data_IF_853929145003
#
_entry.id   IF_853929145003
#
_cell.length_a   1.000
_cell.length_b   1.000
_cell.length_c   1.000
_cell.angle_alpha   90.00
_cell.angle_beta   90.00
_cell.angle_gamma   90.00
#
_symmetry.space_group_name_H-M   'P 1'
#
loop_
_entity.id
_entity.type
_entity.pdbx_description
1 polymer ?
#
# COMPACT_ATOMS: atom_id res chain seq x y z
N UNK A 1 25.53 72.02 -40.73
CA UNK A 1 24.18 72.76 -41.24
C UNK A 1 23.35 72.11 -39.96
N UNK A 2 23.37 72.54 -39.26
CA UNK A 2 22.33 73.52 -38.56
C UNK A 2 20.92 72.63 -38.97
N UNK A 3 20.25 72.52 -37.80
CA UNK A 3 19.92 73.22 -36.46
C UNK A 3 19.83 73.61 -35.52
N UNK A 4 19.95 74.00 -34.77
CA UNK A 4 19.40 74.00 -32.99
C UNK A 4 18.31 75.04 -32.79
N UNK A 5 17.52 74.74 -31.83
CA UNK A 5 16.85 76.16 -31.02
C UNK A 5 16.54 75.13 -29.48
N UNK A 6 17.35 76.04 -29.03
CA UNK A 6 17.28 76.77 -27.78
C UNK A 6 15.84 76.74 -27.35
N UNK A 7 15.42 76.68 -25.71
CA UNK A 7 15.90 76.85 -24.43
C UNK A 7 15.29 76.68 -22.76
N UNK A 8 15.50 76.69 -22.00
CA UNK A 8 15.24 76.85 -20.63
C UNK A 8 14.59 75.82 -20.37
N UNK A 9 15.67 75.73 -18.87
CA UNK A 9 15.20 75.40 -17.09
C UNK A 9 15.62 76.90 -16.59
N UNK A 10 15.26 76.75 -15.02
CA UNK A 10 15.03 75.12 -14.20
C UNK A 10 13.86 75.93 -12.93
N UNK A 11 13.73 74.53 -12.16
CA UNK A 11 13.11 75.10 -10.51
C UNK A 11 13.12 73.77 -10.13
N UNK A 12 13.06 73.84 -8.85
CA UNK A 12 13.68 72.87 -7.43
C UNK A 12 12.18 73.17 -6.65
N UNK A 13 11.87 71.38 -6.05
CA UNK A 13 11.51 70.79 -4.85
C UNK A 13 10.09 70.64 -4.62
N UNK A 14 9.82 69.69 -4.78
CA UNK A 14 9.33 69.47 -3.56
C UNK A 14 9.01 67.50 -3.25
N UNK A 15 9.15 67.16 -1.95
CA UNK A 15 8.50 65.74 -1.07
C UNK A 15 7.60 64.92 -1.81
N UNK A 16 7.92 63.75 -2.07
CA UNK A 16 6.85 62.51 -0.73
C UNK A 16 7.48 61.15 -1.31
N UNK A 17 7.77 61.08 -0.21
CA UNK A 17 8.05 59.35 0.10
C UNK A 17 6.85 58.37 -0.60
N UNK A 18 6.42 57.87 -1.09
CA UNK A 18 5.73 56.23 -1.52
C UNK A 18 6.26 55.39 -0.88
N UNK A 19 5.29 54.88 0.24
CA UNK A 19 5.61 53.51 0.99
C UNK A 19 5.36 52.33 0.20
N UNK A 20 6.34 51.40 0.21
CA UNK A 20 6.11 50.50 -0.52
C UNK A 20 4.98 49.29 0.10
N UNK A 21 3.81 49.59 -0.70
CA UNK A 21 2.66 48.49 -0.31
C UNK A 21 3.32 47.36 -1.14
N UNK A 22 3.39 45.96 -0.09
CA UNK A 22 3.72 44.92 -0.58
C UNK A 22 2.00 44.63 -0.56
N UNK A 23 1.41 44.48 -1.35
CA UNK A 23 -0.01 43.95 -1.04
C UNK A 23 0.58 42.25 -0.75
N UNK A 24 0.43 42.03 0.40
CA UNK A 24 0.17 40.77 1.09
C UNK A 24 -0.75 39.80 0.68
N UNK A 25 -0.35 39.33 0.00
CA UNK A 25 -1.81 38.36 -0.60
C UNK A 25 -2.14 37.40 0.57
N UNK A 26 -3.66 37.59 0.85
CA UNK A 26 -4.05 36.90 1.98
C UNK A 26 -3.77 35.55 2.20
N UNK A 27 -3.30 34.77 3.73
CA UNK A 27 -3.09 33.60 3.36
C UNK A 27 -3.81 32.38 2.63
N UNK A 28 -3.25 32.14 1.46
CA UNK A 28 -4.01 30.99 0.79
C UNK A 28 -4.92 30.08 1.77
N UNK A 29 -6.14 29.98 1.44
CA UNK A 29 -7.04 29.61 2.16
C UNK A 29 -7.07 28.28 2.29
N UNK A 30 -6.41 27.10 3.23
CA UNK A 30 -5.64 25.92 3.25
C UNK A 30 -7.40 25.40 3.02
N UNK A 31 -6.75 24.55 1.68
CA UNK A 31 -7.89 23.83 0.83
C UNK A 31 -8.55 22.21 1.92
N UNK A 32 -9.99 22.36 1.44
CA UNK A 32 -10.69 21.56 1.83
C UNK A 32 -10.07 20.49 1.31
N UNK A 33 -10.33 19.01 2.43
CA UNK A 33 -9.29 17.85 1.89
C UNK A 33 -10.84 16.63 2.01
N UNK A 34 -11.05 16.33 1.05
CA UNK A 34 -12.12 15.47 1.39
C UNK A 34 -11.97 14.40 2.26
N UNK A 35 -13.22 13.85 3.00
CA UNK A 35 -13.40 13.11 4.01
C UNK A 35 -12.52 11.57 3.52
N UNK A 36 -13.33 11.49 2.30
CA UNK A 36 -12.89 9.50 1.56
C UNK A 36 -11.71 9.31 0.22
N UNK A 37 -10.29 9.04 0.36
CA UNK A 37 -10.01 9.15 0.28
C UNK A 37 -9.61 8.83 -1.35
N UNK A 38 -10.91 8.25 -1.58
CA UNK A 38 -10.81 8.26 -3.49
C UNK A 38 -11.60 9.32 -4.03
N UNK A 39 -11.73 10.60 -3.19
CA UNK A 39 -11.98 11.90 -3.42
C UNK A 39 -10.68 12.48 -3.51
N UNK A 40 -9.46 12.48 -2.79
CA UNK A 40 -8.29 12.90 -3.08
C UNK A 40 -7.05 12.17 -3.89
N UNK A 41 -6.42 13.09 -4.00
CA UNK A 41 -5.12 12.53 -4.50
C UNK A 41 -3.81 12.22 -3.36
N UNK A 42 -3.43 11.53 -2.94
CA UNK A 42 -2.46 11.06 -1.61
C UNK A 42 -0.77 10.58 -2.42
N UNK A 43 -0.46 11.93 -3.16
CA UNK A 43 1.09 11.75 -2.97
C UNK A 43 2.02 10.73 -2.55
N UNK A 44 3.01 10.52 -2.51
CA UNK A 44 4.07 9.74 -1.62
C UNK A 44 5.30 10.14 -2.46
N UNK A 45 6.32 11.17 -1.76
CA UNK A 45 6.36 11.44 -0.86
C UNK A 45 5.27 12.87 -1.10
N UNK A 46 4.88 12.98 0.60
CA UNK A 46 4.06 13.90 0.65
C UNK A 46 4.14 15.14 1.21
N UNK A 47 3.71 16.45 1.04
CA UNK A 47 3.90 17.69 1.99
C UNK A 47 4.33 17.34 3.43
N UNK A 48 3.50 16.38 3.97
CA UNK A 48 3.33 15.70 5.34
C UNK A 48 3.87 14.75 5.83
N UNK A 49 5.19 14.71 5.21
CA UNK A 49 5.67 13.15 5.22
C UNK A 49 6.30 13.04 6.37
N UNK A 50 7.72 14.06 7.11
CA UNK A 50 7.81 14.23 8.33
C UNK A 50 6.81 13.75 9.82
N UNK A 51 5.81 14.57 9.31
CA UNK A 51 4.50 14.22 10.60
C UNK A 51 4.10 12.88 9.82
N UNK A 52 3.86 12.28 8.81
CA UNK A 52 3.07 11.01 8.69
C UNK A 52 4.31 10.21 9.29
N UNK A 53 5.65 9.96 9.39
CA UNK A 53 6.43 9.36 9.79
C UNK A 53 6.03 8.97 10.92
N UNK A 54 6.36 9.93 11.52
CA UNK A 54 6.21 10.00 13.11
C UNK A 54 5.21 9.70 13.56
N UNK A 55 4.21 9.92 13.17
CA UNK A 55 2.50 9.58 13.32
C UNK A 55 2.40 8.03 12.62
N UNK A 56 3.42 7.22 11.58
CA UNK A 56 3.31 6.23 11.53
C UNK A 56 3.75 4.63 12.49
N UNK A 57 4.67 5.29 13.49
CA UNK A 57 4.77 4.63 14.30
C UNK A 57 3.79 3.85 15.42
N UNK A 58 3.35 5.66 16.14
CA UNK A 58 2.15 5.39 16.55
C UNK A 58 0.82 4.52 16.07
N UNK A 59 0.39 4.48 14.58
CA UNK A 59 0.18 3.81 14.28
C UNK A 59 0.53 2.28 14.15
N UNK A 60 1.84 2.07 13.88
CA UNK A 60 1.62 0.81 14.10
C UNK A 60 2.07 0.08 15.53
N UNK A 61 2.55 1.03 16.79
CA UNK A 61 1.90 0.38 17.90
C UNK A 61 0.16 0.11 18.55
N UNK A 62 0.00 0.94 17.94
CA UNK A 62 -2.10 0.60 17.93
C UNK A 62 -2.44 -0.47 17.29
N UNK A 63 -1.97 -0.49 16.20
CA UNK A 63 -1.80 -2.32 15.45
C UNK A 63 -1.79 -3.50 16.29
N UNK A 64 -0.15 -2.85 16.71
CA UNK A 64 0.24 -4.46 17.64
C UNK A 64 -1.07 -4.26 19.13
N UNK A 65 -1.30 -3.50 19.70
CA UNK A 65 -2.01 -3.29 20.91
C UNK A 65 -3.58 -4.26 20.51
N UNK A 66 -4.10 -3.26 19.77
CA UNK A 66 -5.78 -3.88 18.87
C UNK A 66 -5.60 -4.68 18.02
N UNK A 67 -4.93 -4.94 17.07
CA UNK A 67 -5.10 -5.45 15.92
C UNK A 67 -5.93 -4.61 14.75
N UNK A 68 -5.58 -5.20 13.30
CA UNK A 68 -6.37 -4.32 12.32
C UNK A 68 -7.87 -4.01 12.16
N UNK A 69 -8.84 -4.67 13.01
CA UNK A 69 -10.10 -4.11 13.26
C UNK A 69 -10.92 -3.32 13.98
N UNK A 70 -9.59 -3.00 15.04
CA UNK A 70 -9.91 -2.26 16.47
C UNK A 70 -10.26 -0.70 15.54
N UNK A 71 -11.18 -0.10 16.04
CA UNK A 71 -11.25 1.31 16.00
C UNK A 71 -10.03 2.52 16.42
N UNK A 72 -9.40 2.32 17.49
CA UNK A 72 -8.39 2.65 17.86
C UNK A 72 -6.92 2.82 16.35
N UNK A 73 -7.29 1.41 16.17
CA UNK A 73 -5.87 1.14 14.71
C UNK A 73 -6.35 2.04 13.77
N UNK A 74 -7.64 1.66 13.26
CA UNK A 74 -8.48 2.64 12.44
C UNK A 74 -8.61 3.95 12.31
N UNK A 75 -8.76 4.17 13.71
CA UNK A 75 -8.48 6.27 13.15
C UNK A 75 -7.09 6.65 12.83
N UNK A 76 -6.34 6.31 13.37
CA UNK A 76 -4.85 6.62 13.00
C UNK A 76 -4.58 6.40 11.66
N UNK A 77 -4.92 5.08 11.29
CA UNK A 77 -5.26 5.09 9.34
C UNK A 77 -5.58 5.98 9.02
N UNK A 78 -6.43 6.37 9.45
CA UNK A 78 -7.40 7.13 8.54
C UNK A 78 -7.06 8.75 8.39
N UNK A 79 -6.78 9.17 9.77
CA UNK A 79 -6.25 10.51 9.89
C UNK A 79 -4.82 10.76 9.47
N UNK A 80 -4.02 9.58 9.09
CA UNK A 80 -2.78 9.68 8.57
C UNK A 80 -3.02 10.16 6.58
N UNK A 81 -4.06 9.26 6.50
CA UNK A 81 -4.56 9.15 5.17
C UNK A 81 -5.07 10.75 4.70
N UNK A 82 -5.79 11.02 5.42
CA UNK A 82 -6.08 12.84 5.55
C UNK A 82 -4.91 13.50 5.40
N UNK A 83 -3.90 13.57 6.48
CA UNK A 83 -2.53 14.07 6.30
C UNK A 83 -1.85 14.07 5.22
N UNK A 84 -1.78 12.91 4.73
CA UNK A 84 -1.31 12.70 3.42
C UNK A 84 -1.57 13.64 2.26
N UNK A 85 -3.25 13.61 2.38
CA UNK A 85 -3.84 14.12 0.76
C UNK A 85 -4.43 15.46 0.97
N UNK A 86 -3.53 15.94 2.21
CA UNK A 86 -3.71 17.38 3.15
C UNK A 86 -2.60 18.50 2.14
N UNK A 87 -2.71 19.26 2.02
CA UNK A 87 -1.49 20.34 1.59
C UNK A 87 -0.54 20.62 2.98
N UNK A 88 0.33 21.18 2.86
CA UNK A 88 1.51 21.24 4.26
C UNK A 88 0.68 21.82 5.36
N UNK A 89 0.75 21.32 6.33
CA UNK A 89 0.32 21.82 7.32
C UNK A 89 1.26 22.41 8.27
N UNK A 90 0.54 23.25 8.47
CA UNK A 90 1.60 25.16 9.43
C UNK A 90 1.10 25.38 10.49
N UNK A 91 0.12 24.82 11.00
CA UNK A 91 -0.69 25.40 11.99
C UNK A 91 -1.63 24.04 12.48
N UNK A 92 -2.09 23.80 13.70
CA UNK A 92 -2.50 23.38 14.48
C UNK A 92 -4.54 23.55 14.11
N UNK A 93 -4.83 24.44 13.63
CA UNK A 93 -6.18 25.18 13.16
C UNK A 93 -6.41 24.18 11.69
N UNK A 94 -5.47 24.37 11.06
CA UNK A 94 -5.22 23.85 9.51
C UNK A 94 -5.49 22.24 10.13
N UNK A 95 -4.79 21.41 10.79
CA UNK A 95 -4.98 20.07 11.18
C UNK A 95 -6.12 19.58 11.64
N UNK A 96 -6.75 20.26 12.61
CA UNK A 96 -8.09 20.35 12.85
C UNK A 96 -9.08 20.11 12.09
N UNK A 97 -9.52 20.46 10.71
CA UNK A 97 -10.33 20.48 9.63
C UNK A 97 -10.26 19.23 9.14
N UNK A 98 -9.33 18.50 9.43
CA UNK A 98 -9.46 17.16 8.44
C UNK A 98 -9.69 15.85 9.31
N UNK A 99 -10.00 15.34 8.82
CA UNK A 99 -11.35 13.80 9.04
C UNK A 99 -10.06 12.94 9.92
N UNK A 100 -10.67 12.31 11.27
CA UNK A 100 -10.31 11.83 12.04
C UNK A 100 -9.20 12.48 12.77
N UNK A 101 -8.89 13.56 12.81
CA UNK A 101 -7.67 13.90 13.52
C UNK A 101 -8.71 14.82 14.87
N UNK A 102 -8.65 14.14 15.66
CA UNK A 102 -9.40 14.39 17.12
C UNK A 102 -8.57 14.85 18.05
N UNK A 103 -8.79 15.74 19.20
CA UNK A 103 -7.96 16.34 20.08
C UNK A 103 -7.09 15.58 20.61
N UNK A 104 -6.84 14.51 21.15
CA UNK A 104 -5.49 13.75 21.50
C UNK A 104 -4.28 13.78 20.23
N UNK A 105 -4.66 13.73 18.81
CA UNK A 105 -3.96 13.54 17.60
C UNK A 105 -3.32 15.19 17.35
N UNK A 106 -4.46 15.88 18.12
CA UNK A 106 -4.24 17.28 17.47
C UNK A 106 -2.95 17.84 18.44
N UNK A 107 -2.82 17.42 19.98
CA UNK A 107 -1.63 17.58 20.75
C UNK A 107 -0.56 17.38 20.06
N UNK A 108 -0.33 16.36 19.92
CA UNK A 108 0.57 15.40 18.82
C UNK A 108 1.49 15.79 17.68
N UNK A 109 0.35 16.55 16.90
CA UNK A 109 0.57 17.35 15.62
C UNK A 109 1.20 18.69 16.07
N UNK A 110 0.23 19.38 17.12
CA UNK A 110 1.41 20.92 17.69
C UNK A 110 2.69 20.31 18.21
N UNK A 111 2.45 19.52 18.49
CA UNK A 111 4.30 19.01 19.34
C UNK A 111 5.23 18.95 18.30
N UNK A 112 4.89 18.18 17.37
CA UNK A 112 6.20 17.94 15.83
C UNK A 112 6.12 19.25 15.30
N UNK A 113 4.61 20.50 15.23
CA UNK A 113 4.79 21.64 14.52
C UNK A 113 6.16 22.33 15.05
N UNK A 114 5.85 22.26 16.60
CA UNK A 114 6.88 23.14 17.35
C UNK A 114 8.64 22.31 17.69
N UNK A 115 8.49 21.15 17.61
CA UNK A 115 9.73 20.37 17.81
C UNK A 115 10.01 19.45 16.56
N UNK A 116 9.27 19.26 15.82
CA UNK A 116 9.97 18.18 14.63
C UNK A 116 9.78 16.84 15.44
N UNK A 117 9.33 16.45 16.29
CA UNK A 117 8.89 15.19 17.06
C UNK A 117 7.75 15.34 17.65
N UNK A 118 7.20 14.07 18.12
CA UNK A 118 6.49 13.52 19.00
C UNK A 118 6.96 12.76 20.14
N UNK A 119 6.93 13.37 21.08
CA UNK A 119 7.26 12.48 22.50
C UNK A 119 6.92 10.98 22.86
N UNK A 120 5.62 10.66 22.57
CA UNK A 120 5.30 9.46 22.90
C UNK A 120 5.69 8.13 21.19
N UNK A 121 6.16 9.05 19.94
CA UNK A 121 6.67 8.25 19.12
C UNK A 121 8.20 8.09 19.31
N UNK A 122 9.16 8.46 20.19
CA UNK A 122 10.11 8.38 20.42
C UNK A 122 10.33 7.49 21.46
N UNK A 123 9.48 7.50 22.41
CA UNK A 123 8.90 6.54 23.70
C UNK A 123 8.59 5.01 23.19
N UNK A 124 7.87 5.12 22.02
CA UNK A 124 7.05 3.92 21.46
C UNK A 124 8.35 2.91 20.77
N UNK A 125 9.37 3.91 20.13
CA UNK A 125 10.32 3.64 19.38
C UNK A 125 11.42 2.97 20.19
N UNK A 126 11.95 3.46 21.84
CA UNK A 126 12.48 2.94 22.19
C UNK A 126 11.80 1.71 23.62
N UNK A 127 10.41 1.34 23.15
CA UNK A 127 10.15 0.34 23.98
C UNK A 127 10.62 -1.11 23.63
N UNK A 128 10.92 -1.33 24.68
CA UNK A 128 11.16 -2.91 24.52
C UNK A 128 10.15 -4.12 23.94
N UNK A 129 9.02 -3.79 24.42
CA UNK A 129 7.65 -4.57 24.49
C UNK A 129 7.14 -4.07 22.65
N UNK A 130 7.50 -2.86 22.21
CA UNK A 130 7.41 -2.48 21.08
C UNK A 130 8.12 -3.18 19.72
N UNK A 131 9.47 -3.34 20.41
CA UNK A 131 11.04 -3.69 19.31
C UNK A 131 10.25 -5.28 19.39
N UNK A 132 10.34 -6.11 20.28
CA UNK A 132 10.01 -7.64 20.62
C UNK A 132 8.76 -7.83 19.83
N UNK A 133 7.37 -6.79 19.72
CA UNK A 133 6.55 -7.42 18.92
C UNK A 133 6.33 -7.16 17.61
N UNK A 134 6.86 -6.04 17.34
CA UNK A 134 6.95 -5.99 15.66
C UNK A 134 8.49 -6.81 15.65
N UNK A 135 9.63 -7.11 15.77
CA UNK A 135 10.21 -8.02 15.11
C UNK A 135 9.56 -9.32 15.14
N UNK A 136 8.86 -9.89 15.92
CA UNK A 136 7.96 -11.40 16.11
C UNK A 136 6.95 -10.97 14.68
N UNK A 137 6.54 -10.13 14.53
CA UNK A 137 5.43 -9.76 13.39
C UNK A 137 6.44 -9.89 12.21
N UNK A 138 7.27 -9.67 11.79
CA UNK A 138 8.25 -9.45 10.89
C UNK A 138 8.74 -11.36 10.01
N UNK A 139 8.00 -11.78 11.43
CA UNK A 139 8.54 -13.45 10.83
C UNK A 139 7.08 -14.24 10.26
N UNK A 140 7.15 -14.23 8.85
CA UNK A 140 6.11 -15.22 8.03
C UNK A 140 5.43 -16.02 9.01
N UNK A 141 4.10 -15.85 9.01
CA UNK A 141 2.60 -16.55 9.88
C UNK A 141 2.95 -15.92 11.09
N UNK A 142 3.36 -15.38 11.67
CA UNK A 142 2.91 -14.69 12.89
C UNK A 142 2.34 -13.13 12.67
N UNK A 143 0.98 -13.33 13.10
CA UNK A 143 0.18 -12.38 13.17
C UNK A 143 0.39 -11.05 14.69
N UNK A 144 -0.40 -10.44 14.59
CA UNK A 144 -0.32 -9.73 15.82
C UNK A 144 -1.11 -10.28 17.54
N UNK A 145 -1.97 -11.06 17.13
CA UNK A 145 -2.67 -12.06 17.75
C UNK A 145 -1.63 -12.83 18.44
N UNK A 146 -0.69 -13.73 17.65
CA UNK A 146 0.72 -15.05 17.99
C UNK A 146 1.41 -13.89 18.65
N UNK A 147 2.21 -12.78 18.26
CA UNK A 147 2.57 -12.16 18.72
C UNK A 147 2.71 -11.39 20.15
N UNK A 148 1.28 -11.38 20.68
CA UNK A 148 0.84 -10.49 21.67
C UNK A 148 1.50 -12.22 22.66
N UNK A 149 0.44 -13.09 21.89
CA UNK A 149 0.53 -14.44 22.74
C UNK A 149 1.44 -15.09 23.44
N UNK A 150 2.30 -14.49 22.27
CA UNK A 150 3.82 -15.59 22.75
C UNK A 150 4.28 -14.25 23.85
N UNK A 151 4.18 -12.88 23.68
CA UNK A 151 4.92 -12.05 24.57
C UNK A 151 4.55 -12.24 25.65
N UNK A 152 3.08 -12.14 26.06
CA UNK A 152 2.23 -12.58 27.44
C UNK A 152 2.72 -14.09 27.77
N UNK A 153 3.12 -15.19 27.29
CA UNK A 153 3.90 -16.41 27.37
C UNK A 153 5.24 -15.83 27.78
N UNK A 154 5.86 -15.06 27.82
CA UNK A 154 6.81 -14.88 28.33
C UNK A 154 8.54 -14.90 27.26
N UNK A 155 7.84 -14.78 26.21
CA UNK A 155 8.98 -14.85 24.94
C UNK A 155 9.22 -12.95 24.58
N UNK A 156 10.46 -12.60 24.25
CA UNK A 156 11.36 -11.10 24.22
C UNK A 156 12.09 -11.35 22.90
N UNK A 157 12.53 -12.50 22.41
CA UNK A 157 13.10 -12.47 21.34
C UNK A 157 13.13 -13.30 20.04
N UNK A 158 13.24 -13.01 19.10
CA UNK A 158 13.32 -14.03 17.88
C UNK A 158 14.34 -15.44 18.25
N UNK A 159 15.13 -15.16 18.60
CA UNK A 159 16.15 -16.64 19.77
C UNK A 159 14.85 -17.24 19.89
N UNK A 160 14.62 -16.66 21.45
CA UNK A 160 13.53 -17.95 21.80
C UNK A 160 11.78 -18.31 21.11
N UNK A 161 12.00 -17.32 20.20
CA UNK A 161 10.49 -17.61 19.23
C UNK A 161 10.70 -18.58 18.42
N UNK A 162 12.26 -18.50 18.08
CA UNK A 162 13.00 -19.58 16.85
C UNK A 162 12.95 -20.84 17.66
N UNK A 163 13.63 -20.93 19.09
CA UNK A 163 13.24 -22.05 19.68
C UNK A 163 12.48 -22.92 19.80
N UNK A 164 11.15 -22.37 19.09
CA UNK A 164 9.57 -23.13 19.71
C UNK A 164 9.54 -24.01 18.53
N UNK A 165 10.29 -23.66 17.02
CA UNK A 165 10.18 -24.51 16.12
C UNK A 165 9.04 -24.40 15.46
N UNK A 166 7.56 -23.39 15.98
CA UNK A 166 6.68 -23.46 15.12
C UNK A 166 6.80 -22.77 13.99
N UNK A 167 7.56 -21.80 13.11
CA UNK A 167 7.58 -21.32 11.75
C UNK A 167 8.40 -21.36 11.64
N UNK A 168 8.99 -23.19 10.89
CA UNK A 168 10.39 -23.53 10.21
C UNK A 168 10.50 -22.74 9.71
N UNK A 169 9.34 -22.72 8.07
CA UNK A 169 9.97 -21.76 7.15
C UNK A 169 10.15 -19.93 7.28
N UNK A 170 9.05 -19.60 8.07
CA UNK A 170 9.42 -17.89 8.63
C UNK A 170 10.57 -17.51 8.92
N UNK A 171 11.39 -19.01 9.48
CA UNK A 171 12.62 -18.22 10.22
C UNK A 171 13.56 -18.97 8.72
N UNK A 172 13.51 -20.11 7.84
CA UNK A 172 14.52 -20.25 7.05
C UNK A 172 14.76 -19.02 6.30
N UNK A 173 13.70 -18.47 5.66
CA UNK A 173 13.92 -17.34 4.80
C UNK A 173 13.69 -15.81 5.12
N UNK A 174 14.12 -16.04 6.68
CA UNK A 174 13.35 -14.45 7.39
C UNK A 174 14.32 -13.32 6.77
N UNK A 175 15.84 -13.66 6.66
CA UNK A 175 16.92 -12.82 6.25
C UNK A 175 16.19 -12.16 4.76
N UNK A 176 15.74 -12.98 3.86
CA UNK A 176 15.82 -12.38 2.54
C UNK A 176 14.51 -11.89 2.21
N UNK A 177 13.74 -11.68 3.16
CA UNK A 177 12.43 -11.23 3.21
C UNK A 177 12.74 -9.67 3.98
N UNK A 178 13.43 -9.56 4.41
CA UNK A 178 13.49 -8.43 5.37
C UNK A 178 14.47 -7.22 3.94
N UNK A 179 15.29 -7.85 2.82
CA UNK A 179 15.53 -7.40 2.27
C UNK A 179 14.44 -6.85 1.14
N UNK A 180 14.27 -5.10 1.37
CA UNK A 180 13.63 -4.73 0.36
C UNK A 180 13.91 -4.59 -1.50
N UNK A 181 13.06 -4.66 -2.16
CA UNK A 181 13.64 -4.86 -3.74
C UNK A 181 13.32 -3.91 -4.34
N UNK A 182 14.51 -3.02 -4.89
CA UNK A 182 14.32 -2.22 -5.96
C UNK A 182 13.50 -2.75 -6.99
N UNK A 183 12.61 -1.76 -8.07
CA UNK A 183 11.63 -1.93 -9.08
C UNK A 183 12.43 -2.91 -10.08
N UNK A 184 13.99 -2.55 -10.25
CA UNK A 184 14.58 -3.62 -11.00
C UNK A 184 14.68 -4.77 -10.79
N UNK A 185 14.27 -5.64 -9.37
CA UNK A 185 14.38 -6.53 -8.97
C UNK A 185 13.34 -7.11 -9.27
N UNK A 186 12.36 -6.41 -8.71
CA UNK A 186 10.66 -6.53 -8.98
C UNK A 186 9.84 -6.97 -10.28
N UNK A 187 10.75 -5.90 -11.32
CA UNK A 187 10.69 -6.40 -12.72
C UNK A 187 11.69 -7.57 -13.40
N UNK A 188 12.31 -7.81 -12.70
CA UNK A 188 13.50 -9.36 -13.22
C UNK A 188 12.78 -10.62 -12.78
N UNK A 189 11.94 -10.64 -11.59
CA UNK A 189 11.15 -11.54 -10.72
C UNK A 189 9.90 -11.67 -11.82
N UNK A 190 9.26 -10.53 -11.75
CA UNK A 190 7.66 -11.10 -12.82
C UNK A 190 8.35 -11.42 -14.33
N UNK A 191 9.48 -11.16 -15.06
CA UNK A 191 9.71 -11.31 -16.01
C UNK A 191 9.98 -13.22 -16.13
N UNK A 192 11.06 -13.58 -15.45
CA UNK A 192 11.15 -14.92 -15.08
C UNK A 192 9.92 -15.07 -14.82
N UNK A 193 8.53 -15.00 -14.20
CA UNK A 193 7.32 -16.16 -14.30
C UNK A 193 6.89 -15.55 -15.72
N UNK A 194 6.47 -14.45 -16.60
CA UNK A 194 6.27 -14.83 -17.37
C UNK A 194 6.78 -15.28 -18.51
N UNK A 195 7.94 -15.43 -18.57
CA UNK A 195 8.85 -16.44 -19.44
C UNK A 195 7.87 -18.04 -18.86
N UNK A 196 8.12 -18.28 -17.95
CA UNK A 196 7.07 -19.46 -17.96
C UNK A 196 5.65 -19.02 -18.21
N UNK A 197 4.85 -18.63 -18.04
CA UNK A 197 3.23 -18.32 -18.28
C UNK A 197 3.22 -18.28 -19.74
N UNK A 198 3.86 -17.81 -20.76
CA UNK A 198 4.11 -18.13 -22.00
C UNK A 198 4.46 -19.21 -22.18
N UNK A 199 5.21 -19.83 -21.79
CA UNK A 199 5.44 -21.52 -22.04
C UNK A 199 4.37 -22.88 -21.66
N UNK A 200 3.58 -22.34 -20.54
CA UNK A 200 2.33 -22.56 -19.81
C UNK A 200 0.73 -22.54 -21.04
N UNK A 201 0.69 -21.31 -21.21
CA UNK A 201 -0.67 -20.93 -21.66
C UNK A 201 0.05 -19.34 -22.37
N UNK A 202 0.59 -18.88 -23.72
CA UNK A 202 0.74 -17.96 -24.31
C UNK A 202 -0.77 -16.83 -24.37
N UNK A 203 0.21 -15.92 -24.48
CA UNK A 203 -0.78 -14.32 -24.73
C UNK A 203 -1.47 -14.22 -23.43
N UNK A 204 -1.00 -14.49 -22.03
CA UNK A 204 -1.49 -13.36 -20.99
C UNK A 204 -0.93 -11.95 -20.83
N UNK A 205 -1.71 -11.09 -20.17
CA UNK A 205 -1.26 -9.66 -20.03
C UNK A 205 -1.28 -9.99 -18.48
N UNK A 206 0.12 -9.44 -18.12
CA UNK A 206 0.62 -9.08 -16.93
C UNK A 206 0.76 -7.69 -15.83
N UNK A 207 0.36 -7.40 -14.72
CA UNK A 207 0.95 -6.47 -14.18
C UNK A 207 0.93 -6.40 -12.98
N UNK A 208 2.25 -5.60 -12.80
CA UNK A 208 2.46 -5.40 -11.74
C UNK A 208 1.56 -4.53 -10.46
N UNK A 209 1.31 -4.97 -9.60
CA UNK A 209 0.21 -4.35 -8.26
C UNK A 209 1.25 -3.45 -7.18
N UNK A 210 -0.12 -3.62 -6.13
CA UNK A 210 0.09 -3.69 -4.89
C UNK A 210 0.91 -2.13 -4.46
N UNK A 211 2.32 -2.01 -3.75
CA UNK A 211 3.18 -1.12 -3.80
C UNK A 211 3.94 -0.21 -4.65
N UNK A 212 4.46 -1.43 -5.60
CA UNK A 212 5.36 -0.70 -6.67
C UNK A 212 4.59 -0.25 -7.77
N UNK A 213 2.81 -0.45 -7.90
CA UNK A 213 2.42 0.03 -8.84
C UNK A 213 1.98 1.36 -8.34
N UNK A 214 1.63 1.74 -7.40
CA UNK A 214 1.98 3.21 -6.75
C UNK A 214 2.65 4.10 -5.96
N UNK A 215 3.66 3.51 -7.01
CA UNK A 215 4.91 4.17 -7.26
C UNK A 215 6.11 4.11 -6.17
N UNK A 216 6.40 3.08 -5.18
CA UNK A 216 7.37 3.07 -4.49
C UNK A 216 8.62 2.45 -5.14
N UNK A 217 9.75 2.91 -4.42
CA UNK A 217 10.68 2.55 -5.19
C UNK A 217 11.56 0.94 -4.55
N UNK A 218 10.98 0.88 -3.71
CA UNK A 218 11.49 -0.56 -2.58
C UNK A 218 10.20 -0.76 -2.35
N UNK A 219 10.21 -2.31 -2.31
CA UNK A 219 9.04 -3.30 -2.30
C UNK A 219 9.31 -4.13 -1.30
N UNK A 220 8.53 -4.93 -0.26
CA UNK A 220 8.19 -5.84 0.91
C UNK A 220 8.37 -7.23 -0.51
N UNK A 221 7.38 -7.47 -1.00
CA UNK A 221 6.80 -8.48 -1.76
C UNK A 221 6.87 -7.81 -3.43
N UNK A 222 5.81 -9.03 -4.24
CA UNK A 222 5.83 -8.92 -5.55
C UNK A 222 4.44 -9.04 -5.70
N UNK A 223 3.50 -8.34 -6.02
CA UNK A 223 2.04 -8.68 -6.26
C UNK A 223 1.64 -8.52 -7.94
N UNK A 224 1.68 -9.97 -8.29
CA UNK A 224 1.56 -9.99 -10.08
C UNK A 224 0.44 -10.90 -10.08
N UNK A 225 -0.43 -9.52 -10.82
CA UNK A 225 -1.64 -10.02 -11.65
C UNK A 225 -1.54 -10.33 -13.18
N UNK A 226 -2.23 -11.51 -13.17
CA UNK A 226 -2.31 -12.14 -15.23
C UNK A 226 -3.84 -12.44 -15.37
N UNK A 227 -4.05 -12.11 -16.32
CA UNK A 227 -5.50 -11.99 -17.11
C UNK A 227 -5.10 -12.92 -18.48
N UNK A 228 -5.90 -13.10 -19.46
CA UNK A 228 -6.00 -13.11 -20.58
C UNK A 228 -6.93 -12.11 -21.53
N UNK A 229 -6.59 -10.80 -22.32
CA UNK A 229 -7.27 -9.95 -22.56
C UNK A 229 -8.58 -10.73 -24.25
N UNK A 230 -9.56 -10.55 -23.73
CA UNK A 230 -10.29 -11.09 -24.55
C UNK A 230 -11.02 -12.56 -24.91
N UNK A 231 -10.16 -13.31 -23.96
CA UNK A 231 -10.48 -14.43 -24.07
C UNK A 231 -10.70 -15.03 -22.92
N UNK A 232 -12.04 -15.24 -22.30
CA UNK A 232 -12.65 -15.18 -21.04
C UNK A 232 -12.52 -16.94 -20.92
N UNK A 233 -12.19 -17.21 -19.59
CA UNK A 233 -11.87 -18.70 -19.33
C UNK A 233 -10.82 -19.42 -19.58
N UNK A 234 -9.72 -18.44 -20.56
CA UNK A 234 -8.71 -18.95 -20.54
C UNK A 234 -7.63 -19.05 -19.77
N UNK A 235 -7.88 -18.21 -18.50
CA UNK A 235 -7.26 -18.26 -16.76
C UNK A 235 -7.66 -19.43 -16.43
N UNK A 236 -8.44 -20.10 -16.24
CA UNK A 236 -8.98 -21.30 -15.71
C UNK A 236 -7.72 -22.06 -15.66
N UNK A 237 -7.18 -23.02 -14.49
CA UNK A 237 -6.43 -23.75 -14.47
C UNK A 237 -4.86 -23.02 -14.46
N UNK A 238 -4.78 -21.92 -15.02
CA UNK A 238 -3.19 -21.69 -15.31
C UNK A 238 -2.61 -21.48 -13.94
N UNK A 239 -3.06 -20.63 -12.60
CA UNK A 239 -2.37 -21.00 -11.51
C UNK A 239 -1.65 -22.35 -11.10
N UNK A 240 -2.15 -23.43 -10.98
CA UNK A 240 -1.79 -24.60 -10.35
C UNK A 240 -1.05 -25.14 -11.96
N UNK A 241 -0.86 -25.14 -13.22
CA UNK A 241 0.00 -25.32 -14.34
C UNK A 241 1.49 -24.43 -14.15
N UNK A 242 1.07 -22.92 -13.77
CA UNK A 242 1.97 -22.42 -13.66
C UNK A 242 3.30 -23.14 -12.63
N UNK A 243 2.03 -22.93 -11.18
CA UNK A 243 2.98 -23.07 -9.88
C UNK A 243 4.07 -24.80 -9.91
N UNK A 244 3.03 -25.32 -10.56
CA UNK A 244 3.75 -27.07 -10.86
C UNK A 244 5.26 -26.74 -11.90
N UNK A 245 4.76 -25.98 -12.79
CA UNK A 245 5.97 -25.90 -13.89
C UNK A 245 7.26 -24.76 -12.51
N UNK A 246 6.68 -23.76 -12.57
CA UNK A 246 7.52 -22.97 -11.48
C UNK A 246 8.22 -23.89 -10.36
N UNK A 247 7.75 -24.93 -9.98
CA UNK A 247 8.93 -25.84 -8.41
C UNK A 247 9.08 -26.98 -9.91
N UNK A 248 8.95 -27.21 -10.71
CA UNK A 248 9.53 -27.92 -11.37
C UNK A 248 11.08 -27.45 -11.94
N UNK A 249 11.04 -26.71 -12.07
CA UNK A 249 12.11 -25.41 -12.65
C UNK A 249 12.98 -24.70 -11.33
N UNK A 250 12.72 -25.00 -10.27
CA UNK A 250 13.05 -25.05 -9.30
C UNK A 250 13.43 -23.41 -8.76
N UNK A 251 12.40 -22.65 -9.20
CA UNK A 251 12.22 -21.26 -9.11
C UNK A 251 11.30 -20.74 -7.87
N UNK A 252 10.51 -21.83 -7.69
CA UNK A 252 10.17 -22.16 -6.20
C UNK A 252 10.40 -23.13 -5.67
N UNK A 253 11.01 -23.75 -3.98
CA UNK A 253 11.34 -24.10 -3.47
C UNK A 253 10.24 -25.06 -3.23
N UNK A 254 10.70 -26.59 -2.61
CA UNK A 254 9.63 -27.43 -2.55
C UNK A 254 8.92 -26.72 -1.18
N UNK A 255 8.74 -26.10 -0.26
CA UNK A 255 8.52 -25.71 0.81
C UNK A 255 8.11 -24.30 0.52
N UNK A 256 8.33 -23.91 -0.57
CA UNK A 256 7.99 -22.14 -1.36
C UNK A 256 6.48 -21.87 -1.51
N UNK A 257 5.84 -23.03 -1.33
CA UNK A 257 4.10 -22.43 -1.84
C UNK A 257 3.77 -22.23 -0.45
N UNK A 258 3.14 -21.37 0.00
CA UNK A 258 2.83 -20.79 1.08
C UNK A 258 1.36 -21.15 1.66
N UNK A 259 0.77 -20.33 0.00
CA UNK A 259 -0.81 -20.66 0.11
C UNK A 259 -1.28 -21.08 -0.89
N UNK A 260 -2.39 -21.90 -1.28
CA UNK A 260 -2.74 -21.46 -2.69
C UNK A 260 -4.65 -21.46 -2.82
N UNK A 261 -4.96 -20.86 -3.62
CA UNK A 261 -6.87 -21.40 -4.31
C UNK A 261 -6.80 -22.56 -4.61
N UNK A 262 -6.16 -22.86 -5.99
CA UNK A 262 -6.36 -23.84 -6.69
C UNK A 262 -5.55 -25.27 -6.47
N UNK A 263 -4.71 -24.95 -5.63
CA UNK A 263 -3.42 -26.42 -5.09
C UNK A 263 -3.95 -26.92 -3.81
N UNK A 264 -5.10 -26.87 -3.31
CA UNK A 264 -5.96 -27.12 -1.81
C UNK A 264 -6.93 -28.24 -2.44
N UNK A 265 -6.36 -29.13 -3.60
CA UNK A 265 -7.36 -29.78 -4.12
C UNK A 265 -5.97 -31.42 -4.69
N UNK A 266 -5.04 -31.86 -3.48
CA UNK A 266 -4.82 -33.14 -3.63
C UNK A 266 -4.12 -33.52 -1.67
N UNK A 267 -5.36 -34.06 -1.30
CA UNK A 267 -4.73 -34.69 0.21
C UNK A 267 -5.13 -33.83 1.18
N UNK A 268 -6.45 -32.93 1.60
CA UNK A 268 -6.91 -32.33 2.58
C UNK A 268 -8.48 -32.18 2.17
N UNK A 269 -8.93 -32.88 3.22
CA UNK A 269 -10.96 -32.53 3.19
C UNK A 269 -11.11 -31.22 3.72
N UNK A 270 -11.96 -30.96 2.71
CA UNK A 270 -12.76 -29.64 2.85
C UNK A 270 -12.95 -28.84 5.03
N UNK A 271 -11.91 -28.60 5.47
CA UNK A 271 -12.28 -28.20 6.73
C UNK A 271 -12.33 -26.85 6.14
N UNK A 272 -13.51 -26.19 6.12
CA UNK A 272 -14.24 -25.23 6.39
C UNK A 272 -13.86 -24.11 5.74
N UNK A 273 -14.34 -24.07 4.74
CA UNK A 273 -14.11 -22.39 3.27
C UNK A 273 -13.31 -21.40 5.22
N UNK A 274 -11.99 -20.89 5.34
CA UNK A 274 -11.64 -20.03 6.25
C UNK A 274 -12.02 -18.67 5.69
N UNK A 275 -12.51 -18.32 6.48
CA UNK A 275 -13.00 -17.06 6.48
C UNK A 275 -11.75 -15.67 6.44
N UNK A 276 -10.65 -16.37 5.34
CA UNK A 276 -9.36 -15.61 5.14
C UNK A 276 -8.88 -14.99 3.71
N UNK A 277 -10.06 -15.96 3.19
CA UNK A 277 -9.99 -14.95 1.13
C UNK A 277 -10.87 -13.95 1.07
N UNK A 278 -9.73 -12.83 1.11
CA UNK A 278 -10.38 -11.07 1.34
C UNK A 278 -11.49 -11.32 -0.18
N UNK A 279 -10.75 -11.92 -1.56
CA UNK A 279 -11.85 -11.74 -2.67
C UNK A 279 -11.76 -13.61 -2.99
N UNK A 280 -12.64 -13.40 -4.28
CA UNK A 280 -13.13 -14.49 -4.85
C UNK A 280 -11.57 -14.88 -6.05
N UNK A 281 -10.65 -14.21 -5.79
CA UNK A 281 -9.51 -14.71 -7.00
C UNK A 281 -8.49 -15.95 -6.88
N UNK A 282 -8.32 -16.65 -7.82
CA UNK A 282 -7.50 -17.31 -8.30
C UNK A 282 -5.73 -16.94 -7.60
N UNK A 283 -5.16 -17.51 -6.57
CA UNK A 283 -3.78 -16.65 -6.22
C UNK A 283 -3.08 -17.62 -5.40
N UNK A 284 -1.85 -17.42 -5.83
CA UNK A 284 -0.78 -18.34 -4.71
C UNK A 284 -0.01 -17.35 -3.78
N UNK A 285 0.16 -17.49 -2.86
CA UNK A 285 1.60 -16.84 -2.02
C UNK A 285 2.39 -18.06 -2.05
N UNK A 286 3.33 -17.17 -2.98
CA UNK A 286 5.42 -17.92 -2.73
C UNK A 286 6.34 -17.34 -1.93
N UNK A 287 7.60 -18.32 -1.84
CA UNK A 287 8.68 -18.04 -2.15
C UNK A 287 9.26 -18.33 -3.48
N UNK A 288 9.31 -17.09 -3.96
CA UNK A 288 10.39 -17.13 -5.50
C UNK A 288 12.02 -17.32 -5.36
N UNK A 289 12.31 -18.29 -5.53
CA UNK A 289 13.58 -18.23 -5.88
C UNK A 289 14.15 -17.46 -7.05
N UNK A 290 14.99 -15.96 -6.80
CA UNK A 290 15.31 -14.83 -7.56
C UNK A 290 16.72 -15.25 -8.31
N UNK A 291 17.08 -15.47 -9.40
CA UNK A 291 18.48 -16.66 -9.44
C UNK A 291 19.72 -15.37 -9.47
N UNK A 292 20.49 -15.20 -9.15
CA UNK A 292 21.60 -14.70 -8.95
C UNK A 292 22.07 -14.18 -10.56
N UNK A 293 22.57 -13.30 -10.19
CA UNK A 293 22.60 -12.70 -12.17
C UNK A 293 24.46 -12.54 -12.56
N UNK A 294 25.05 -12.49 -10.93
CA UNK A 294 26.58 -12.92 -11.31
C UNK A 294 27.38 -11.09 -11.14
N UNK A 295 26.16 -10.04 -10.95
CA UNK A 295 26.36 -8.43 -11.30
C UNK A 295 26.08 -7.75 -10.05
N UNK A 296 24.77 -7.45 -9.92
CA UNK A 296 24.51 -7.27 -8.66
C UNK A 296 23.42 -7.92 -7.66
N UNK A 297 23.70 -9.82 -7.86
CA UNK A 297 22.84 -10.29 -6.68
C UNK A 297 24.18 -11.58 -6.87
N UNK A 298 25.02 -12.07 -6.58
CA UNK A 298 26.01 -12.37 -6.20
C UNK A 298 25.66 -14.34 -5.72
N UNK A 299 24.78 -14.32 -4.79
CA UNK A 299 23.42 -15.06 -4.57
C UNK A 299 22.46 -15.41 -5.13
N UNK A 300 21.74 -16.27 -5.43
CA UNK A 300 19.83 -16.13 -5.04
C UNK A 300 19.11 -15.78 -3.76
N UNK A 301 18.35 -15.08 -4.00
CA UNK A 301 17.42 -14.12 -2.79
C UNK A 301 16.08 -15.22 -3.01
N UNK A 302 15.67 -14.79 -1.71
CA UNK A 302 14.05 -16.08 -1.71
C UNK A 302 13.15 -14.51 -1.45
N UNK A 303 12.51 -14.58 -2.32
CA UNK A 303 11.59 -13.36 -2.60
C UNK A 303 9.85 -13.51 -2.32
N UNK A 304 9.43 -12.81 -1.60
CA UNK A 304 7.67 -12.81 -1.32
C UNK A 304 6.76 -12.52 -3.28
N UNK A 305 6.36 -13.49 -3.40
CA UNK A 305 5.59 -13.44 -4.29
C UNK A 305 3.97 -13.61 -4.63
N UNK A 306 3.27 -13.21 -4.77
CA UNK A 306 1.71 -12.89 -4.72
C UNK A 306 1.29 -13.15 -6.04
N UNK A 307 1.09 -14.06 -6.57
CA UNK A 307 0.64 -14.21 -7.67
C UNK A 307 -0.94 -14.42 -7.89
N UNK A 308 -1.42 -13.60 -8.89
CA UNK A 308 -2.99 -13.62 -9.07
C UNK A 308 -3.47 -13.47 -10.14
N UNK A 309 -4.93 -14.43 -10.46
CA UNK A 309 -5.40 -14.79 -11.97
C UNK A 309 -6.75 -14.30 -11.47
N UNK A 310 -6.84 -13.40 -12.81
CA UNK A 310 -8.25 -12.76 -13.02
C UNK A 310 -8.83 -13.03 -13.90
N UNK A 311 -10.02 -13.58 -14.40
CA UNK A 311 -10.98 -13.08 -15.78
C UNK A 311 -10.77 -12.13 -16.67
N UNK A 312 -11.32 -11.66 -17.60
CA UNK A 312 -11.01 -10.75 -18.21
C UNK A 312 -11.89 -9.68 -17.70
N UNK A 313 -13.36 -10.13 -18.18
CA UNK A 313 -14.36 -9.81 -17.42
C UNK A 313 -14.51 -8.94 -15.83
N UNK A 314 -13.14 -8.96 -15.02
CA UNK A 314 -13.47 -8.82 -14.13
C UNK A 314 -11.71 -8.21 -13.47
N UNK A 315 -11.14 -7.60 -14.62
CA UNK A 315 -9.32 -7.48 -14.69
C UNK A 315 -9.53 -6.15 -14.35
N UNK A 316 -10.27 -4.86 -14.30
CA UNK A 316 -10.42 -3.44 -13.16
C UNK A 316 -10.27 -3.61 -12.34
N UNK A 317 -11.50 -4.78 -11.54
CA UNK A 317 -11.87 -4.65 -9.98
C UNK A 317 -10.64 -5.35 -9.41
N UNK A 318 -9.91 -6.29 -10.31
CA UNK A 318 -8.57 -6.78 -9.91
C UNK A 318 -7.57 -6.01 -9.53
N UNK A 319 -7.07 -5.39 -10.53
CA UNK A 319 -6.61 -4.24 -10.42
C UNK A 319 -6.59 -3.17 -9.36
N UNK A 320 -7.80 -2.38 -9.14
CA UNK A 320 -7.87 -1.48 -8.46
C UNK A 320 -8.12 -2.04 -7.10
N UNK A 321 -8.33 -3.94 -6.58
CA UNK A 321 -8.93 -3.96 -5.30
C UNK A 321 -6.88 -4.75 -4.66
N UNK A 322 -6.11 -5.15 -5.92
CA UNK A 322 -4.43 -5.30 -5.19
C UNK A 322 -3.61 -4.35 -5.60
N UNK A 323 -4.11 -3.48 -6.30
CA UNK A 323 -3.53 -2.39 -6.23
C UNK A 323 -3.32 -1.51 -4.83
N UNK A 324 -4.18 -1.11 -4.22
CA UNK A 324 -4.49 -0.77 -3.04
C UNK A 324 -4.25 0.80 -2.63
N UNK A 325 -4.26 1.71 -1.90
CA UNK A 325 -3.41 1.00 -0.68
C UNK A 325 -4.97 0.76 -0.11
N UNK A 326 -4.34 0.55 1.73
CA UNK A 326 -5.54 -0.53 2.64
C UNK A 326 -6.75 0.32 2.58
N UNK A 327 -6.51 1.62 3.03
CA UNK A 327 -7.54 2.88 2.86
C UNK A 327 -7.94 2.89 1.83
N UNK A 328 -7.58 3.12 1.06
CA UNK A 328 -8.00 3.52 -0.27
C UNK A 328 -9.40 2.64 -0.39
N UNK A 329 -9.15 1.23 -0.55
CA UNK A 329 -9.96 0.21 -0.89
C UNK A 329 -11.35 0.03 0.45
N UNK A 330 -10.86 0.39 1.68
CA UNK A 330 -11.57 0.78 2.79
C UNK A 330 -12.52 1.35 2.52
N UNK A 331 -12.38 2.79 2.03
CA UNK A 331 -13.25 4.06 1.30
C UNK A 331 -14.11 3.57 0.37
N UNK A 332 -13.11 2.95 -0.80
CA UNK A 332 -14.10 2.60 -2.20
C UNK A 332 -14.92 1.55 -1.40
N UNK A 333 -14.87 0.36 -0.55
CA UNK A 333 -15.86 -0.53 -0.28
C UNK A 333 -17.05 0.61 0.42
N UNK A 334 -16.83 1.41 1.05
CA UNK A 334 -17.96 2.32 1.42
C UNK A 334 -18.89 3.21 0.65
N UNK A 335 -17.99 3.47 -0.39
CA UNK A 335 -18.85 4.13 -1.47
C UNK A 335 -19.43 3.06 -2.00
N UNK A 336 -18.99 2.14 -2.55
CA UNK A 336 -19.83 0.78 -3.35
C UNK A 336 -20.94 0.69 -2.63
N UNK A 337 -20.98 0.16 -1.09
CA UNK A 337 -21.96 -0.28 -0.54
C UNK A 337 -22.95 1.39 -0.14
N UNK A 338 -22.94 2.62 -0.43
CA UNK A 338 -23.92 3.54 -0.49
C UNK A 338 -24.33 3.44 -1.53
N UNK A 339 -23.72 3.21 -2.47
CA UNK A 339 -24.15 3.32 -4.28
C UNK A 339 -24.94 1.24 -4.20
N UNK A 340 -25.65 1.02 -3.57
CA UNK A 340 -25.83 -0.48 -3.65
C UNK A 340 -25.08 -1.23 -4.72
N UNK A 341 -23.72 -1.38 -4.22
CA UNK A 341 -22.71 -2.30 -4.74
C UNK A 341 -22.13 -2.79 -3.95
N UNK A 342 -21.72 -4.03 -3.86
CA UNK A 342 -20.31 -4.61 -3.59
C UNK A 342 -18.84 -4.64 -3.99
N UNK A 343 -18.19 -3.93 -4.00
CA UNK A 343 -17.03 -4.42 -4.41
C UNK A 343 -16.15 -4.96 -3.52
N UNK A 344 -15.12 -5.94 -4.52
CA UNK A 344 -13.73 -7.01 -4.20
C UNK A 344 -13.00 -7.42 -5.09
N UNK A 345 -11.90 -7.44 -5.09
CA UNK A 345 -10.88 -7.26 -5.76
C UNK A 345 -11.81 -8.37 -6.54
N UNK A 346 -12.20 -8.93 -6.76
CA UNK A 346 -12.94 -10.86 -7.63
C UNK A 346 -14.18 -9.71 -8.35
N UNK A 347 -14.27 -8.81 -8.05
CA UNK A 347 -15.08 -7.92 -9.02
C UNK A 347 -16.22 -6.89 -8.15
N UNK A 348 -17.26 -6.30 -9.29
CA UNK A 348 -18.04 -5.34 -8.77
C UNK A 348 -19.40 -5.81 -9.15
N UNK A 349 -20.31 -5.74 -8.19
CA UNK A 349 -21.61 -6.15 -7.99
C UNK A 349 -22.41 -5.65 -7.67
N UNK A 350 -24.11 -5.53 -8.25
CA UNK A 350 -25.29 -5.39 -7.80
C UNK A 350 -25.76 -5.81 -6.46
N UNK A 351 -26.23 -5.11 -5.74
CA UNK A 351 -26.06 -5.45 -4.42
C UNK A 351 -27.60 -6.46 -4.28
N UNK A 352 -28.63 -5.59 -5.44
CA UNK A 352 -30.08 -6.03 -5.35
C UNK A 352 -29.99 -7.67 -6.24
N UNK A 353 -29.48 -6.99 -7.45
CA UNK A 353 -29.48 -8.50 -8.54
C UNK A 353 -28.75 -9.50 -8.41
N UNK A 354 -27.39 -9.20 -7.28
CA UNK A 354 -26.21 -10.25 -7.41
C UNK A 354 -25.58 -10.30 -8.62
N UNK A 355 -25.80 -9.48 -10.07
CA UNK A 355 -25.41 -9.67 -10.93
C UNK A 355 -23.71 -8.63 -11.09
N UNK A 356 -22.52 -9.53 -11.80
CA UNK A 356 -21.31 -8.81 -11.37
C UNK A 356 -21.77 -7.59 -12.66
N UNK A 357 -20.95 -6.49 -12.93
CA UNK A 357 -20.52 -5.53 -13.82
C UNK A 357 -19.26 -5.98 -14.17
N UNK A 358 -19.03 -5.78 -15.77
CA UNK A 358 -17.73 -5.77 -16.26
C UNK A 358 -17.24 -4.43 -15.88
N UNK A 359 -15.72 -4.99 -15.63
CA UNK A 359 -14.52 -4.39 -15.57
C UNK A 359 -13.54 -3.84 -16.21
N UNK A 360 -13.43 -3.92 -17.42
CA UNK A 360 -12.49 -4.60 -18.71
C UNK A 360 -11.15 -3.27 -18.27
N UNK A 361 -11.32 -2.24 -17.62
CA UNK A 361 -10.37 -1.50 -16.94
C UNK A 361 -10.52 -0.87 -15.68
N UNK A 362 -9.80 -0.40 -14.67
CA UNK A 362 -10.13 0.50 -13.65
C UNK A 362 -11.27 1.41 -13.34
N UNK A 363 -11.08 2.10 -15.16
CA UNK A 363 -11.86 3.38 -14.79
C UNK A 363 -13.42 3.14 -14.82
N UNK A 364 -13.57 1.54 -15.37
CA UNK A 364 -15.02 0.96 -15.49
C UNK A 364 -15.49 0.99 -14.03
N UNK A 365 -14.84 0.57 -12.92
CA UNK A 365 -15.08 0.64 -11.24
C UNK A 365 -15.23 2.09 -11.11
N UNK A 366 -14.56 3.19 -11.24
CA UNK A 366 -14.96 4.35 -10.81
C UNK A 366 -16.03 5.09 -11.47
N UNK A 367 -16.12 4.97 -13.15
CA UNK A 367 -17.42 4.98 -13.62
C UNK A 367 -18.72 3.96 -12.92
N UNK A 368 -18.71 3.16 -12.51
CA UNK A 368 -19.96 2.42 -12.10
C UNK A 368 -20.41 3.16 -10.93
N UNK A 369 -19.02 3.03 -9.85
CA UNK A 369 -19.11 4.08 -8.60
C UNK A 369 -19.98 5.79 -8.75
N UNK A 370 -19.77 6.07 -10.02
CA UNK A 370 -19.33 7.81 -10.03
C UNK A 370 -18.56 8.22 -9.20
N UNK A 371 -17.62 8.22 -9.25
CA UNK A 371 -16.59 8.57 -8.57
C UNK A 371 -15.56 9.23 -9.25
N UNK A 372 -14.28 10.42 -9.36
CA UNK A 372 -13.20 10.52 -10.06
C UNK A 372 -12.34 9.03 -10.43
N UNK A 373 -11.43 9.47 -11.32
CA UNK A 373 -10.26 8.34 -11.38
C UNK A 373 -9.24 9.05 -10.92
N UNK A 374 -8.82 8.51 -10.31
CA UNK A 374 -7.24 8.93 -9.76
C UNK A 374 -6.17 8.82 -10.41
#
# INVERSE_FOLDING_TARGET
PQDRVHLHGPSRDHDSRSPSDSISLPPSAFAAVPTLSVYRKSPRPCPNQALVDELAVLRSWRFLQHGTGAPESISYATAISAIIGAPKIDNVEQARKLHKVGPKLLIKIDEFLTTGKIAESEETRNSAKFKALDEMTSVYGVGQKTAVELYENGIRSLEQMRALDRWPIGFKYQEDMQIKMSRADCESVANFIRIQLDRVEPGAHTVLLGGYRRGKTHSSDIDLLCTYPHEEGKEKGILSRLLYRLLAKGLIPEDGVLWSSSFASHNVAPERASTRSFDSLDKAFVIFRHPANGITRKRDYFRRVDIIITAWSTFGSAVVGWTGSTQFERDLRQVAEKKGYKFEAGGLFDKQTGVRIPTLTEKDVFRALDIPWL
#
